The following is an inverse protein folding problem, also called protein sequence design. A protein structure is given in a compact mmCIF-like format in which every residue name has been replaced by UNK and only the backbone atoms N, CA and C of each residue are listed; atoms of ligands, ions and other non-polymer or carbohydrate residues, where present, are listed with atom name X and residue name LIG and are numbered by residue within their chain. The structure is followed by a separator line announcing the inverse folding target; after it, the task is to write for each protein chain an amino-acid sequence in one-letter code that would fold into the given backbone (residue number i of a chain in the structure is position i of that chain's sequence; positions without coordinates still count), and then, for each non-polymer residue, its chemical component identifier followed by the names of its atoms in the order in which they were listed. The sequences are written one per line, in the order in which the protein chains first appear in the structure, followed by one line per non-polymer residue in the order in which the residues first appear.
data_IF_680908302750
#
_entry.id   IF_680908302750
#
_cell.length_a   1.000
_cell.length_b   1.000
_cell.length_c   1.000
_cell.angle_alpha   90.00
_cell.angle_beta   90.00
_cell.angle_gamma   90.00
#
_symmetry.space_group_name_H-M   'P 1'
#
loop_
_entity.id
_entity.type
_entity.pdbx_description
1 polymer ?
#
# COMPACT_ATOMS: atom_id res chain seq x y z
N UNK A 1 -17.38 -11.08 -16.26
CA UNK A 1 -18.66 -10.89 -16.46
C UNK A 1 -18.61 -10.07 -14.56
N UNK A 2 -19.10 -8.79 -14.40
CA UNK A 2 -19.26 -7.72 -13.45
C UNK A 2 -20.61 -8.88 -12.58
N UNK A 3 -20.43 -8.55 -11.68
CA UNK A 3 -21.59 -9.15 -10.71
C UNK A 3 -22.34 -8.06 -9.55
N UNK A 4 -23.86 -7.79 -10.56
CA UNK A 4 -24.64 -7.15 -9.77
C UNK A 4 -25.30 -7.81 -8.34
N UNK A 5 -24.68 -7.39 -7.56
CA UNK A 5 -24.85 -8.15 -5.89
C UNK A 5 -25.88 -6.84 -5.35
N UNK A 6 -26.71 -8.05 -4.49
CA UNK A 6 -27.88 -7.03 -3.66
C UNK A 6 -26.64 -6.04 -2.50
N UNK A 7 -26.79 -5.23 -1.68
CA UNK A 7 -26.35 -4.53 -0.45
C UNK A 7 -25.23 -5.53 -0.11
N UNK A 8 -26.44 -6.49 1.13
CA UNK A 8 -25.96 -7.26 2.06
C UNK A 8 -24.99 -8.74 1.34
N UNK A 9 -25.04 -8.97 0.21
CA UNK A 9 -23.86 -9.56 -0.11
C UNK A 9 -22.89 -8.79 -0.52
N UNK A 10 -23.10 -7.79 -1.16
CA UNK A 10 -21.86 -7.10 -1.90
C UNK A 10 -20.40 -6.96 -0.70
N UNK A 11 -21.55 -6.27 0.43
CA UNK A 11 -21.17 -6.22 1.89
C UNK A 11 -19.82 -7.23 2.57
N UNK A 12 -20.94 -8.50 2.13
CA UNK A 12 -19.84 -9.82 2.69
C UNK A 12 -18.96 -10.27 1.37
N UNK A 13 -19.12 -10.19 0.38
CA UNK A 13 -17.62 -10.11 -0.71
C UNK A 13 -16.72 -9.38 -0.75
N UNK A 14 -17.19 -7.99 -0.15
CA UNK A 14 -15.88 -6.86 0.17
C UNK A 14 -15.21 -7.91 1.56
N UNK A 15 -15.67 -8.07 2.48
CA UNK A 15 -15.39 -8.23 3.77
C UNK A 15 -14.66 -9.73 3.65
N UNK A 16 -14.81 -10.49 2.48
CA UNK A 16 -14.23 -11.90 2.25
C UNK A 16 -13.12 -11.84 1.16
N UNK A 17 -13.45 -10.68 0.23
CA UNK A 17 -11.74 -10.91 -0.64
C UNK A 17 -10.69 -9.71 0.29
N UNK A 18 -11.48 -8.67 0.04
CA UNK A 18 -10.44 -7.63 1.27
C UNK A 18 -9.74 -8.24 2.31
N UNK A 19 -9.14 -9.16 2.52
CA UNK A 19 -8.16 -10.04 3.88
C UNK A 19 -7.56 -8.95 4.61
N UNK A 20 -7.65 -7.65 3.93
CA UNK A 20 -5.76 -6.80 4.70
C UNK A 20 -6.23 -5.88 5.13
N UNK A 21 -7.65 -5.09 5.41
CA UNK A 21 -8.98 -4.05 5.70
C UNK A 21 -9.85 -4.62 5.82
N UNK A 22 -10.93 -3.77 7.07
CA UNK A 22 -12.04 -4.11 7.00
C UNK A 22 -13.24 -2.99 6.66
N UNK A 23 -13.91 -4.08 6.04
CA UNK A 23 -15.25 -3.16 5.25
C UNK A 23 -16.30 -3.46 6.09
N UNK A 24 -16.44 -2.05 6.84
CA UNK A 24 -17.51 -2.03 8.25
C UNK A 24 -18.81 -1.43 7.43
N UNK A 25 -18.63 -0.97 6.42
CA UNK A 25 -19.94 -0.62 5.60
C UNK A 25 -19.62 -0.43 4.37
N UNK A 26 -20.67 -0.60 2.86
CA UNK A 26 -20.66 0.05 1.63
C UNK A 26 -20.21 1.34 1.84
N UNK A 27 -20.20 2.48 2.62
CA UNK A 27 -19.66 3.30 2.50
C UNK A 27 -18.59 3.73 2.87
N UNK A 28 -17.69 2.89 3.26
CA UNK A 28 -16.02 3.20 3.52
C UNK A 28 -15.95 3.32 2.18
N UNK A 29 -14.85 3.95 2.65
CA UNK A 29 -13.84 4.26 1.53
C UNK A 29 -12.27 4.35 1.23
N UNK A 30 -11.80 4.13 -0.28
CA UNK A 30 -10.54 3.27 -0.06
C UNK A 30 -10.30 4.69 -1.01
N UNK A 31 -8.73 4.56 -1.14
CA UNK A 31 -8.26 5.60 -2.45
C UNK A 31 -7.28 4.65 -2.76
N UNK A 32 -7.59 4.59 -4.28
CA UNK A 32 -6.36 3.37 -5.36
C UNK A 32 -4.97 4.40 -5.30
N UNK A 33 -3.97 3.67 -5.17
CA UNK A 33 -2.08 4.15 -5.19
C UNK A 33 -2.45 4.46 -6.71
N UNK A 34 -2.59 4.03 -7.64
CA UNK A 34 -2.25 3.65 -9.19
C UNK A 34 -3.18 4.79 -9.74
N UNK A 35 -4.46 5.00 -9.56
CA UNK A 35 -5.28 6.22 -10.40
C UNK A 35 -5.53 7.06 -9.52
N UNK A 36 -5.36 7.13 -7.83
CA UNK A 36 -5.57 8.26 -7.39
C UNK A 36 -7.08 9.09 -6.65
N UNK A 37 -7.44 7.66 -7.57
CA UNK A 37 -9.21 7.88 -7.39
C UNK A 37 -9.55 7.17 -6.17
N UNK A 38 -10.63 8.50 -5.37
CA UNK A 38 -11.25 7.88 -3.69
C UNK A 38 -12.98 7.14 -4.51
N UNK A 39 -13.02 5.98 -3.71
CA UNK A 39 -14.23 5.65 -3.96
C UNK A 39 -14.55 4.68 -2.91
N UNK A 40 -15.93 4.20 -2.97
CA UNK A 40 -16.53 3.42 -1.54
C UNK A 40 -17.11 1.86 -1.85
N UNK A 41 -17.14 0.97 -1.08
CA UNK A 41 -17.49 -0.17 -1.47
C UNK A 41 -18.93 -0.57 -2.30
N UNK A 42 -19.49 0.42 -2.44
CA UNK A 42 -20.97 0.68 -3.33
C UNK A 42 -20.31 0.41 -5.24
N UNK A 43 -18.95 1.14 -5.37
CA UNK A 43 -18.62 1.50 -6.53
C UNK A 43 -17.69 0.50 -6.65
N UNK A 44 -17.04 -0.41 -6.23
CA UNK A 44 -15.99 -1.52 -6.52
C UNK A 44 -16.62 -2.61 -7.71
N UNK A 45 -15.92 -2.58 -8.13
CA UNK A 45 -16.14 -3.50 -9.67
C UNK A 45 -15.86 -4.94 -8.56
N UNK A 46 -16.99 -5.61 -8.94
CA UNK A 46 -16.78 -7.47 -8.58
C UNK A 46 -17.26 -8.37 -9.58
N UNK A 47 -16.07 -8.72 -10.09
CA UNK A 47 -16.16 -9.93 -10.98
C UNK A 47 -15.71 -11.35 -10.53
N UNK A 48 -17.10 -11.97 -10.87
CA UNK A 48 -17.70 -13.31 -10.35
C UNK A 48 -16.55 -14.29 -11.10
N UNK A 49 -15.46 -15.40 -10.77
CA UNK A 49 -14.51 -15.86 -11.69
C UNK A 49 -15.62 -17.66 -11.83
N UNK A 50 -15.00 -18.17 -12.99
CA UNK A 50 -15.68 -19.43 -13.07
C UNK A 50 -15.66 -20.44 -11.94
N UNK A 51 -14.75 -20.21 -10.96
CA UNK A 51 -14.53 -20.87 -9.49
C UNK A 51 -15.49 -20.07 -8.25
N UNK A 52 -16.59 -19.58 -8.72
CA UNK A 52 -17.61 -19.19 -7.88
C UNK A 52 -16.98 -18.50 -7.01
N UNK A 53 -15.52 -17.69 -6.94
CA UNK A 53 -14.96 -16.86 -6.24
C UNK A 53 -15.14 -15.44 -7.18
N UNK A 54 -15.09 -14.55 -6.03
CA UNK A 54 -15.22 -12.88 -6.85
C UNK A 54 -13.72 -12.39 -6.23
N UNK A 55 -13.56 -11.87 -7.59
CA UNK A 55 -12.64 -10.32 -7.24
C UNK A 55 -12.94 -9.41 -7.06
N UNK A 56 -12.26 -8.24 -6.41
CA UNK A 56 -12.44 -6.61 -6.47
C UNK A 56 -11.62 -5.96 -7.50
N UNK A 57 -11.89 -5.08 -8.24
CA UNK A 57 -11.34 -4.45 -8.87
C UNK A 57 -11.77 -2.89 -8.99
N UNK A 58 -10.68 -1.86 -8.93
CA UNK A 58 -11.04 -0.46 -9.29
C UNK A 58 -12.26 0.13 -9.88
N UNK A 59 -13.19 0.99 -9.47
CA UNK A 59 -14.22 1.21 -10.34
C UNK A 59 -13.49 2.11 -11.36
N UNK A 60 -12.85 2.73 -11.79
CA UNK A 60 -12.06 3.46 -12.85
C UNK A 60 -11.29 2.56 -14.04
N UNK A 61 -12.23 2.98 -14.80
CA UNK A 61 -12.21 2.23 -16.19
C UNK A 61 -11.03 2.40 -17.21
N UNK A 62 -9.62 1.36 -17.26
CA UNK A 62 -8.51 1.05 -17.44
C UNK A 62 -7.65 0.45 -15.96
N UNK A 63 -8.09 0.94 -14.53
CA UNK A 63 -7.22 0.56 -13.73
C UNK A 63 -6.88 -0.78 -13.50
N UNK A 64 -6.43 -1.44 -13.41
CA UNK A 64 -5.84 -2.94 -13.04
C UNK A 64 -6.21 -2.94 -11.35
N UNK A 65 -5.63 -1.79 -10.28
CA UNK A 65 -5.37 -2.38 -9.35
C UNK A 65 -6.31 -2.98 -8.27
N UNK A 66 -6.18 -3.79 -7.44
CA UNK A 66 -6.71 -4.66 -6.84
C UNK A 66 -6.64 -4.40 -4.95
N UNK A 67 -7.57 -5.23 -4.19
CA UNK A 67 -7.32 -4.37 -3.07
C UNK A 67 -6.44 -4.12 -2.13
N UNK A 68 -4.93 -4.95 -2.28
CA UNK A 68 -3.57 -4.63 -1.92
C UNK A 68 -2.70 -3.37 -2.25
N UNK A 69 -3.63 -2.36 -3.54
CA UNK A 69 -3.26 -1.43 -3.84
C UNK A 69 -4.08 -0.56 -3.24
N UNK A 70 -5.09 -0.75 -2.71
CA UNK A 70 -6.06 0.44 -1.70
C UNK A 70 -5.27 0.39 -0.37
N UNK A 71 -5.79 1.91 0.00
CA UNK A 71 -5.59 2.64 1.02
C UNK A 71 -6.41 3.52 1.89
N UNK A 72 -6.55 3.40 3.32
CA UNK A 72 -7.59 4.20 3.64
C UNK A 72 -7.47 5.88 3.51
N UNK A 73 -8.07 6.69 3.54
CA UNK A 73 -7.74 8.22 2.34
C UNK A 73 -7.60 8.90 3.52
N UNK A 74 -7.25 9.21 4.42
CA UNK A 74 -6.52 9.58 5.61
C UNK A 74 -4.83 8.81 5.68
N UNK A 75 -4.56 7.96 5.15
CA UNK A 75 -2.89 7.35 5.27
C UNK A 75 -2.37 7.67 4.42
N UNK A 76 -1.56 8.33 5.07
CA UNK A 76 -0.64 9.26 4.62
C UNK A 76 0.46 8.99 3.64
N UNK A 77 0.65 9.12 2.25
CA UNK A 77 1.09 8.75 1.22
C UNK A 77 2.46 9.28 1.56
N UNK A 78 3.44 8.43 2.30
CA UNK A 78 4.81 8.55 2.58
C UNK A 78 5.78 8.68 0.72
N UNK A 79 6.15 9.55 0.11
CA UNK A 79 6.30 9.43 -1.13
C UNK A 79 7.29 8.46 -1.03
N UNK A 80 7.89 7.80 -1.98
CA UNK A 80 9.29 6.77 -2.72
C UNK A 80 10.25 8.16 -2.46
N UNK A 81 10.30 9.22 -2.20
CA UNK A 81 11.25 10.08 -2.64
C UNK A 81 11.75 9.95 -1.03
N UNK A 82 10.99 9.66 -0.13
CA UNK A 82 11.97 8.96 1.72
C UNK A 82 13.07 7.71 1.62
N UNK A 83 12.25 6.93 0.38
CA UNK A 83 12.64 5.49 0.47
C UNK A 83 13.99 5.98 0.04
N UNK A 84 14.27 6.77 -0.65
CA UNK A 84 15.75 6.80 -1.26
C UNK A 84 16.68 7.33 0.26
N UNK A 85 16.26 7.96 1.10
CA UNK A 85 17.10 8.29 2.28
C UNK A 85 17.34 7.24 3.84
N UNK A 86 16.58 6.19 3.64
CA UNK A 86 17.03 5.46 4.21
C UNK A 86 18.07 4.07 4.11
N UNK A 87 18.46 4.07 2.56
CA UNK A 87 19.72 3.77 2.31
C UNK A 87 20.70 4.50 2.20
N UNK A 88 20.80 5.75 2.30
CA UNK A 88 21.81 6.93 2.77
C UNK A 88 22.27 6.73 4.21
N UNK A 89 20.85 6.49 5.09
CA UNK A 89 21.49 5.87 6.56
C UNK A 89 22.14 4.88 7.05
N UNK A 90 21.77 4.05 6.01
CA UNK A 90 22.51 2.26 6.25
C UNK A 90 23.92 2.44 5.83
N UNK A 91 23.82 3.11 5.14
CA UNK A 91 25.68 3.00 4.56
C UNK A 91 26.69 4.01 5.25
N UNK A 92 26.15 4.64 6.70
CA UNK A 92 27.09 5.76 7.25
C UNK A 92 27.44 4.86 7.98
N UNK A 93 27.46 3.29 8.48
CA UNK A 93 27.93 2.77 9.63
C UNK A 93 29.00 1.76 9.34
N UNK A 94 30.55 2.81 8.48
CA UNK A 94 31.65 1.86 8.69
C UNK A 94 32.73 3.04 8.19
N UNK A 95 32.57 3.94 9.07
CA UNK A 95 34.23 4.54 9.27
C UNK A 95 34.42 5.31 10.79
N UNK A 96 34.11 4.93 11.94
CA UNK A 96 34.72 5.42 13.02
C UNK A 96 35.40 4.71 14.24
N UNK A 97 36.72 4.01 13.28
CA UNK A 97 37.73 3.63 14.33
C UNK A 97 38.90 3.92 13.69
N UNK A 98 40.34 4.70 14.00
CA UNK A 98 40.23 5.72 15.17
C UNK A 98 41.46 6.38 15.58
N UNK A 99 41.27 7.70 15.62
CA UNK A 99 42.44 8.70 15.77
C UNK A 99 43.27 9.08 17.14
N UNK A 100 44.16 8.40 17.21
CA UNK A 100 44.93 9.34 17.98
C UNK A 100 45.96 9.54 17.22
N UNK A 101 47.28 11.27 17.43
CA UNK A 101 48.32 11.44 17.00
C UNK A 101 49.24 11.83 18.23
N UNK A 102 50.11 10.86 18.49
CA UNK A 102 50.85 11.01 19.09
C UNK A 102 52.86 11.44 18.41
N UNK A 103 52.83 12.83 18.77
CA UNK A 103 53.91 13.45 18.73
C UNK A 103 55.27 12.95 19.61
N UNK A 104 56.10 13.22 19.14
CA UNK A 104 57.74 13.46 19.65
C UNK A 104 58.96 12.53 19.54
N UNK A 105 60.16 12.83 18.78
CA UNK A 105 61.20 12.94 19.79
C UNK A 105 62.16 11.98 18.86
N UNK A 106 63.79 12.74 18.12
CA UNK A 106 64.77 12.32 17.85
C UNK A 106 65.88 11.54 18.16
N UNK A 107 66.47 11.27 17.28
CA UNK A 107 68.03 10.65 17.57
C UNK A 107 68.48 9.88 18.14
N UNK A 108 69.35 8.95 17.84
CA UNK A 108 70.54 9.00 18.12
C UNK A 108 70.91 7.47 16.69
#
# INVERSE_FOLDING_TARGET
MIAQLKLDDRLSVLRSQDRLRNWRSLNDERLCIICKRKFNGRQIEIRRLRNHKYELHCPTEGCNSSPHLWIYPATPLVSYALELDWWRLVGQKHRTSGSEPGAGGQRV
#
